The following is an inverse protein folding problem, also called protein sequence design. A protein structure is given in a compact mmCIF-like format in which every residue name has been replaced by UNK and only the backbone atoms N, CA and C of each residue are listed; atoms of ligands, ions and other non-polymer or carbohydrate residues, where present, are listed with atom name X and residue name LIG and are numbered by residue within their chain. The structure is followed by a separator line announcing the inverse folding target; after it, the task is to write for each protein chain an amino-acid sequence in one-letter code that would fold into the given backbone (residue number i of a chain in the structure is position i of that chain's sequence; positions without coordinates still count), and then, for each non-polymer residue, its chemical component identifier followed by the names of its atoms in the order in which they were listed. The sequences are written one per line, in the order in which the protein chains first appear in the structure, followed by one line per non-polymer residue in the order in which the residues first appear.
data_IF_667280210946
#
_entry.id   IF_667280210946
#
_cell.length_a   1.000
_cell.length_b   1.000
_cell.length_c   1.000
_cell.angle_alpha   90.00
_cell.angle_beta   90.00
_cell.angle_gamma   90.00
#
_symmetry.space_group_name_H-M   'P 1'
#
loop_
_entity.id
_entity.type
_entity.pdbx_description
1 polymer ?
#
# COMPACT_ATOMS: atom_id res chain seq x y z
N UNK A 1 -20.72 0.69 8.63
CA UNK A 1 -20.51 -1.07 7.48
C UNK A 1 -20.98 -0.47 6.84
N UNK A 2 -20.19 -0.35 5.71
CA UNK A 2 -20.44 0.04 4.43
C UNK A 2 -21.52 -0.95 3.81
N UNK A 3 -22.64 -0.93 3.37
CA UNK A 3 -23.88 -1.97 2.68
C UNK A 3 -24.21 -1.93 1.44
N UNK A 4 -22.91 -1.76 0.67
CA UNK A 4 -22.99 -2.14 -0.93
C UNK A 4 -21.72 -2.47 -1.58
N UNK A 5 -22.00 -3.13 -3.09
CA UNK A 5 -20.45 -3.69 -3.16
C UNK A 5 -19.79 -2.26 -3.55
N UNK A 6 -18.75 -2.47 -3.54
CA UNK A 6 -17.75 -1.24 -3.82
C UNK A 6 -17.99 -0.93 -5.56
N UNK A 7 -18.21 1.03 -5.06
CA UNK A 7 -18.74 1.63 -6.32
C UNK A 7 -17.54 0.66 -7.37
N UNK A 8 -17.71 1.39 -8.74
CA UNK A 8 -17.23 0.79 -10.21
C UNK A 8 -17.15 2.29 -10.73
N UNK A 9 -15.66 2.51 -10.09
CA UNK A 9 -15.05 4.15 -10.62
C UNK A 9 -13.77 3.70 -10.86
N UNK A 10 -13.34 4.16 -12.35
CA UNK A 10 -11.86 4.07 -12.80
C UNK A 10 -11.20 5.40 -12.40
N UNK A 11 -12.00 6.48 -11.81
CA UNK A 11 -10.91 7.25 -11.44
C UNK A 11 -10.60 7.15 -9.68
N UNK A 12 -11.33 6.25 -9.37
CA UNK A 12 -11.08 6.04 -7.84
C UNK A 12 -9.65 5.17 -7.49
N UNK A 13 -9.59 5.17 -6.56
CA UNK A 13 -8.50 4.03 -5.73
C UNK A 13 -8.77 3.21 -4.96
N UNK A 14 -8.54 2.16 -4.95
CA UNK A 14 -8.70 1.00 -4.26
C UNK A 14 -8.08 0.84 -3.11
N UNK A 15 -8.48 0.78 -1.60
CA UNK A 15 -7.69 0.15 -0.69
C UNK A 15 -7.94 -1.13 -0.14
N UNK A 16 -6.63 -2.03 -0.23
CA UNK A 16 -6.94 -3.30 0.71
C UNK A 16 -6.42 -3.04 1.98
N UNK A 17 -6.79 -2.70 2.48
CA UNK A 17 -6.07 -2.65 4.32
C UNK A 17 -6.40 -3.77 5.01
N UNK A 18 -4.59 -4.72 5.48
CA UNK A 18 -4.83 -6.03 5.68
C UNK A 18 -5.29 -6.09 7.42
N UNK A 19 -5.62 -7.14 8.34
CA UNK A 19 -5.68 -7.19 9.21
C UNK A 19 -4.29 -8.19 9.77
N UNK A 20 -3.81 -8.03 10.77
CA UNK A 20 -2.45 -8.25 11.29
C UNK A 20 -2.15 -9.54 11.34
N UNK A 21 -3.45 -10.71 10.53
CA UNK A 21 -3.14 -12.17 10.20
C UNK A 21 -2.86 -12.45 9.07
N UNK A 22 -3.06 -11.53 8.34
CA UNK A 22 -2.83 -11.59 6.80
C UNK A 22 -1.53 -11.67 6.27
N UNK A 23 -0.75 -13.11 5.57
CA UNK A 23 0.57 -13.03 4.93
C UNK A 23 0.18 -12.77 3.55
N UNK A 24 0.49 -12.20 2.95
CA UNK A 24 0.53 -11.77 1.30
C UNK A 24 1.64 -11.88 0.86
N UNK A 25 1.22 -12.95 -0.20
CA UNK A 25 2.58 -13.48 -1.33
C UNK A 25 2.33 -13.26 -2.39
N UNK A 26 3.14 -12.35 -3.02
CA UNK A 26 3.19 -12.38 -4.37
C UNK A 26 3.45 -13.33 -5.47
N UNK A 27 3.13 -13.70 -6.83
CA UNK A 27 3.70 -14.89 -7.36
C UNK A 27 5.52 -14.72 -8.19
N UNK A 28 6.24 -13.77 -7.29
CA UNK A 28 7.42 -13.75 -7.32
C UNK A 28 8.19 -13.73 -6.64
N UNK A 29 7.50 -14.57 -5.91
CA UNK A 29 8.20 -14.93 -4.69
C UNK A 29 8.88 -13.78 -3.52
N UNK A 30 8.25 -12.81 -3.82
CA UNK A 30 8.15 -11.20 -3.33
C UNK A 30 6.65 -11.42 -2.11
N UNK A 31 6.95 -11.42 -0.60
CA UNK A 31 5.84 -11.16 0.44
C UNK A 31 6.25 -10.00 1.47
N UNK A 32 4.63 -9.48 1.99
CA UNK A 32 4.33 -8.78 2.76
C UNK A 32 5.33 -8.90 4.01
N UNK A 33 6.16 -7.96 4.69
CA UNK A 33 7.17 -8.18 5.93
C UNK A 33 8.37 -8.45 5.33
N UNK A 34 8.64 -8.89 4.65
CA UNK A 34 10.44 -9.58 3.56
C UNK A 34 10.35 -8.36 2.67
N UNK A 35 10.16 -8.07 2.08
CA UNK A 35 9.95 -7.19 0.67
C UNK A 35 9.34 -6.16 0.64
N UNK A 36 8.49 -5.73 0.63
CA UNK A 36 7.24 -4.39 1.25
C UNK A 36 6.65 -4.75 1.65
N UNK A 37 5.89 -3.49 2.34
CA UNK A 37 5.11 -2.88 3.49
C UNK A 37 3.70 -2.89 2.48
N UNK A 38 3.46 -2.24 1.45
CA UNK A 38 2.58 -2.06 0.71
C UNK A 38 2.89 -1.79 -0.80
N UNK A 39 1.99 -1.97 -1.85
CA UNK A 39 2.17 -1.51 -2.99
C UNK A 39 1.22 -0.58 -3.47
N UNK A 40 0.82 -0.37 -4.50
CA UNK A 40 0.20 -0.13 -5.43
C UNK A 40 0.38 -0.88 -6.82
N UNK A 41 -0.98 -0.68 -7.55
CA UNK A 41 -0.88 -1.80 -8.92
C UNK A 41 -2.12 -0.58 -10.08
N UNK A 42 -2.67 -1.96 -10.98
CA UNK A 42 -3.98 -1.51 -11.51
C UNK A 42 -4.19 -2.87 -12.47
N UNK A 43 -5.54 -2.96 -12.46
CA UNK A 43 -5.99 -3.78 -13.16
C UNK A 43 -7.10 -3.61 -14.20
N UNK A 44 -7.08 -4.46 -15.28
CA UNK A 44 -8.08 -4.25 -16.35
C UNK A 44 -9.78 -5.10 -15.88
N UNK A 45 -10.97 -4.48 -15.83
CA UNK A 45 -11.98 -4.47 -15.36
C UNK A 45 -12.71 -4.27 -16.62
N UNK A 46 -13.02 -5.31 -17.72
CA UNK A 46 -13.72 -4.86 -19.29
C UNK A 46 -12.76 -4.21 -19.82
N UNK A 47 -12.85 -2.83 -20.62
CA UNK A 47 -12.21 -1.89 -20.86
C UNK A 47 -11.66 -0.81 -20.18
N UNK A 48 -11.96 -0.76 -19.11
CA UNK A 48 -11.70 0.50 -18.00
C UNK A 48 -10.10 -0.41 -17.04
N UNK A 49 -9.30 1.01 -17.02
CA UNK A 49 -8.50 0.16 -16.02
C UNK A 49 -8.52 0.61 -14.24
N UNK A 50 -8.32 0.47 -13.43
CA UNK A 50 -9.14 0.41 -12.22
C UNK A 50 -7.61 0.28 -10.96
N UNK A 51 -6.93 1.88 -10.56
CA UNK A 51 -6.15 1.13 -9.61
C UNK A 51 -5.89 0.92 -8.15
N UNK A 52 -5.42 -0.04 -7.66
CA UNK A 52 -5.61 -0.46 -6.02
C UNK A 52 -4.19 -0.40 -5.62
N UNK A 53 -4.64 -0.41 -4.35
CA UNK A 53 -2.78 -0.07 -3.33
C UNK A 53 -2.99 -1.66 -2.25
N UNK A 54 -2.29 -2.20 -2.14
CA UNK A 54 -2.35 -3.49 -0.76
C UNK A 54 -1.86 -2.63 0.36
N UNK A 55 -2.24 -3.07 1.07
CA UNK A 55 -1.48 -1.66 2.28
C UNK A 55 -1.44 -3.31 3.41
N UNK A 56 -0.62 -3.54 3.86
CA UNK A 56 -0.66 -4.76 4.85
C UNK A 56 0.18 -4.29 6.31
N UNK A 57 -0.59 -5.36 7.47
CA UNK A 57 -0.71 -4.26 8.68
C UNK A 57 0.33 -4.93 9.40
N UNK A 58 1.77 -3.53 9.93
CA UNK A 58 2.70 -3.85 10.18
C UNK A 58 2.93 -4.48 11.65
N UNK A 59 1.71 -4.88 11.88
CA UNK A 59 1.86 -5.18 13.62
C UNK A 59 2.04 -6.81 13.20
N UNK A 60 1.84 -7.40 12.15
CA UNK A 60 2.35 -8.82 11.51
C UNK A 60 4.59 -8.89 11.83
N UNK A 61 4.64 -7.60 11.95
CA UNK A 61 6.20 -7.32 11.67
C UNK A 61 6.36 -6.18 11.84
N UNK A 62 6.78 -5.64 13.54
CA UNK A 62 7.09 -4.84 14.21
C UNK A 62 8.60 -4.05 13.21
N UNK A 63 9.53 -5.25 13.59
CA UNK A 63 10.72 -4.98 12.85
C UNK A 63 11.02 -4.58 11.28
N UNK A 64 10.17 -4.39 10.26
CA UNK A 64 10.25 -4.08 9.23
C UNK A 64 9.89 -3.10 8.63
N UNK A 65 8.54 -2.93 8.76
CA UNK A 65 6.98 -2.31 8.48
C UNK A 65 6.72 -1.01 9.30
N UNK A 66 7.31 -0.82 10.32
CA UNK A 66 6.97 0.28 11.14
C UNK A 66 8.25 1.23 10.97
N UNK A 67 8.75 2.17 10.32
CA UNK A 67 9.68 2.97 10.11
C UNK A 67 9.87 3.50 11.42
N UNK A 68 11.42 4.55 11.11
CA UNK A 68 11.61 5.02 12.04
C UNK A 68 11.32 4.85 13.68
N UNK A 69 10.43 5.00 14.13
CA UNK A 69 9.57 5.33 15.44
C UNK A 69 8.73 4.74 15.63
N UNK A 70 9.43 2.90 16.83
CA UNK A 70 8.72 2.29 17.12
C UNK A 70 8.42 2.35 18.14
N UNK A 71 8.48 2.87 18.95
CA UNK A 71 8.74 3.19 20.49
C UNK A 71 7.77 3.97 21.16
N UNK A 72 7.22 5.63 20.02
CA UNK A 72 6.66 6.23 20.50
C UNK A 72 5.90 6.83 19.09
N UNK A 73 4.57 5.96 19.16
CA UNK A 73 3.36 6.02 18.04
C UNK A 73 2.82 7.16 18.33
N UNK A 74 2.19 7.76 17.17
CA UNK A 74 1.20 9.23 17.67
C UNK A 74 -0.22 8.53 18.15
N UNK A 75 -0.77 7.68 18.14
CA UNK A 75 -1.86 6.88 18.45
C UNK A 75 -1.73 5.69 19.58
N UNK A 76 -0.69 5.28 19.99
CA UNK A 76 -0.48 4.55 20.59
C UNK A 76 -1.23 3.16 19.75
N UNK A 77 -1.22 3.15 18.56
CA UNK A 77 -0.74 1.46 18.04
C UNK A 77 -0.13 1.86 17.37
N UNK A 78 1.19 1.03 17.13
CA UNK A 78 2.65 1.44 16.71
C UNK A 78 2.03 0.41 14.86
N UNK A 79 1.54 -0.45 15.26
CA UNK A 79 1.04 -1.56 13.71
C UNK A 79 0.08 -0.48 12.44
N UNK A 80 -0.97 0.33 13.65
CA UNK A 80 -1.95 1.29 12.56
C UNK A 80 -1.15 2.62 12.46
N UNK A 81 -0.44 2.90 12.98
CA UNK A 81 -0.10 4.45 12.61
C UNK A 81 1.25 3.97 11.76
N UNK A 82 2.23 2.96 11.24
CA UNK A 82 2.52 2.57 10.49
C UNK A 82 1.68 2.57 9.67
N UNK A 83 0.62 1.97 9.68
CA UNK A 83 -0.22 1.33 8.23
C UNK A 83 -0.82 2.41 7.81
N UNK A 84 -0.88 3.63 8.63
CA UNK A 84 -1.59 4.69 7.80
C UNK A 84 -0.27 5.40 7.09
N UNK A 85 0.67 5.68 7.68
CA UNK A 85 2.36 5.97 6.73
C UNK A 85 2.34 5.60 5.43
N UNK A 86 2.35 3.75 5.78
CA UNK A 86 2.37 3.19 4.26
C UNK A 86 1.10 3.51 2.91
N UNK A 87 -0.15 3.74 3.78
CA UNK A 87 -1.16 4.01 3.07
C UNK A 87 -0.80 5.00 2.72
N UNK A 88 -0.43 6.39 3.20
CA UNK A 88 -0.24 7.97 2.40
C UNK A 88 0.87 7.40 1.67
N UNK A 89 1.86 6.67 1.59
CA UNK A 89 2.96 6.57 0.83
C UNK A 89 2.24 6.14 -0.78
N UNK A 90 1.64 4.77 -0.71
CA UNK A 90 0.90 3.89 -1.44
C UNK A 90 0.13 4.76 -2.46
N UNK A 91 -0.77 5.91 -1.49
CA UNK A 91 -1.66 7.01 -2.54
C UNK A 91 -0.76 7.80 -3.23
N UNK A 92 0.25 8.20 -2.59
CA UNK A 92 1.10 9.49 -3.59
C UNK A 92 1.78 9.06 -4.77
N UNK A 93 2.16 7.48 -4.47
CA UNK A 93 2.67 6.91 -6.05
C UNK A 93 1.58 6.37 -6.97
N UNK A 94 0.36 5.87 -5.95
CA UNK A 94 -0.72 5.72 -7.16
C UNK A 94 -1.27 6.95 -7.84
N UNK A 95 -1.63 8.07 -7.34
CA UNK A 95 -1.36 9.28 -7.90
C UNK A 95 -0.64 9.89 -8.81
N UNK A 96 0.70 9.40 -8.53
CA UNK A 96 1.63 10.46 -9.64
C UNK A 96 2.07 9.43 -10.41
N UNK A 97 2.12 8.30 -10.05
CA UNK A 97 2.26 6.89 -11.50
C UNK A 97 1.37 5.90 -11.30
N UNK A 98 0.48 6.15 -11.69
CA UNK A 98 -0.88 4.92 -11.28
C UNK A 98 -0.40 3.92 -12.74
N UNK A 99 0.13 4.02 -13.20
CA UNK A 99 0.71 3.03 -14.47
C UNK A 99 1.81 2.41 -15.07
N UNK A 100 3.00 2.86 -13.83
CA UNK A 100 4.20 2.71 -13.93
C UNK A 100 4.95 2.95 -15.06
N UNK A 101 4.20 4.40 -15.69
CA UNK A 101 4.84 5.03 -16.89
C UNK A 101 5.30 6.78 -16.76
N UNK A 102 5.58 6.78 -15.44
CA UNK A 102 5.77 8.30 -15.22
C UNK A 102 6.77 8.26 -14.93
N UNK A 103 7.20 9.55 -13.95
CA UNK A 103 9.22 9.86 -14.01
C UNK A 103 9.18 8.95 -12.55
N UNK A 104 10.57 8.71 -12.21
CA UNK A 104 11.41 8.02 -11.16
C UNK A 104 12.60 8.41 -11.46
N UNK A 105 13.74 8.48 -10.29
CA UNK A 105 14.55 9.10 -9.85
C UNK A 105 15.59 8.21 -10.22
N UNK A 106 17.17 8.50 -10.66
CA UNK A 106 18.09 7.59 -11.28
C UNK A 106 18.39 6.25 -10.87
N UNK A 107 17.76 6.45 -9.09
CA UNK A 107 17.78 4.86 -8.58
C UNK A 107 16.70 3.77 -8.85
N UNK A 108 15.84 4.40 -9.77
CA UNK A 108 14.51 4.05 -9.83
C UNK A 108 13.47 3.98 -8.73
N UNK A 109 13.59 5.12 -7.59
CA UNK A 109 12.74 5.74 -6.99
C UNK A 109 11.57 6.65 -6.99
N UNK A 110 10.44 6.42 -6.43
CA UNK A 110 9.01 7.09 -6.56
C UNK A 110 9.69 8.51 -5.93
N UNK A 111 8.44 9.13 -6.25
CA UNK A 111 8.34 10.32 -5.11
C UNK A 111 7.93 10.04 -3.23
N UNK A 112 7.44 9.08 -2.78
CA UNK A 112 7.06 8.71 -1.53
C UNK A 112 8.47 7.88 -1.19
N UNK A 113 9.23 7.16 -2.03
CA UNK A 113 10.02 6.46 -1.20
C UNK A 113 11.46 7.08 -0.92
N UNK A 114 11.30 8.12 -0.53
CA UNK A 114 12.40 8.83 0.01
C UNK A 114 12.20 8.98 1.56
#
# INVERSE_FOLDING_TARGET
MARGPLPSDSLGIYLVLSSPDVKENSSSSSSFCNNYCGYHSYFNLGSKRYIFGFIGNPQNCITGCIGYNSIVSPNGDVGVDALMSNTAHEIAEAITDPYFNAWMDSNGAENADK
#
